data_IF_086646618229
#
_entry.id   IF_086646618229
#
_cell.length_a   1.000
_cell.length_b   1.000
_cell.length_c   1.000
_cell.angle_alpha   90.00
_cell.angle_beta   90.00
_cell.angle_gamma   90.00
#
_symmetry.space_group_name_H-M   'P 1'
#
loop_
_entity.id
_entity.type
_entity.pdbx_description
1 polymer ?
#
# COMPACT_ATOMS: atom_id res chain seq x y z
N UNK A 1 18.82 0.62 -1.57
CA UNK A 1 17.62 0.50 -3.24
C UNK A 1 17.59 2.50 -2.58
N UNK A 2 17.39 2.93 -3.73
CA UNK A 2 17.47 4.23 -4.36
C UNK A 2 16.58 5.07 -5.43
N UNK A 3 15.85 5.94 -5.21
CA UNK A 3 14.59 6.66 -5.94
C UNK A 3 15.68 8.18 -6.33
N UNK A 4 15.24 8.32 -7.72
CA UNK A 4 15.99 9.58 -8.55
C UNK A 4 14.76 10.25 -9.49
N UNK A 5 14.70 11.69 -9.16
CA UNK A 5 13.87 12.11 -10.15
C UNK A 5 14.19 11.77 -11.43
N UNK A 6 13.41 11.70 -12.69
CA UNK A 6 13.98 11.47 -14.12
C UNK A 6 13.37 12.60 -14.79
N UNK A 7 12.21 13.33 -14.97
CA UNK A 7 11.14 13.75 -15.10
C UNK A 7 10.32 14.21 -14.87
N UNK A 8 9.42 15.35 -15.29
CA UNK A 8 7.63 15.22 -14.83
C UNK A 8 7.48 14.22 -14.91
N UNK A 9 6.58 13.58 -13.54
CA UNK A 9 5.92 12.35 -13.64
C UNK A 9 6.64 10.59 -13.52
N UNK A 10 7.86 11.43 -14.11
CA UNK A 10 8.35 10.03 -13.60
C UNK A 10 9.86 9.77 -12.86
N UNK A 11 10.01 8.50 -11.82
CA UNK A 11 11.38 8.32 -11.70
C UNK A 11 11.67 7.25 -11.92
N UNK A 12 13.37 7.22 -11.38
CA UNK A 12 14.02 5.92 -11.81
C UNK A 12 14.02 5.41 -10.25
N UNK A 13 13.53 3.68 -10.11
CA UNK A 13 13.70 3.09 -9.28
C UNK A 13 15.14 2.41 -9.23
N UNK A 14 15.86 2.27 -8.14
CA UNK A 14 16.83 1.47 -8.30
C UNK A 14 17.24 0.68 -7.07
N UNK A 15 17.56 -0.65 -7.70
CA UNK A 15 17.74 -1.89 -6.42
C UNK A 15 19.05 -2.35 -6.09
N UNK A 16 20.06 -2.19 -5.58
CA UNK A 16 21.21 -2.57 -5.52
C UNK A 16 21.21 -3.98 -4.72
N UNK A 17 21.44 -4.79 -5.78
CA UNK A 17 21.63 -6.18 -5.62
C UNK A 17 23.54 -6.89 -5.02
N UNK A 18 23.11 -8.27 -4.45
CA UNK A 18 24.84 -8.67 -4.72
C UNK A 18 25.55 -8.92 -6.02
N UNK A 19 24.65 -8.69 -6.90
CA UNK A 19 24.89 -9.20 -8.46
C UNK A 19 25.01 -8.35 -9.29
N UNK A 20 25.02 -6.73 -9.10
CA UNK A 20 24.61 -5.52 -9.36
C UNK A 20 23.93 -4.72 -8.81
N UNK A 21 22.92 -4.45 -10.12
CA UNK A 21 21.66 -3.60 -9.76
C UNK A 21 20.84 -3.43 -10.92
N UNK A 22 19.53 -3.36 -10.66
CA UNK A 22 18.38 -3.03 -11.32
C UNK A 22 17.90 -1.95 -11.66
N UNK A 23 17.16 -1.38 -12.63
CA UNK A 23 16.82 0.08 -12.47
C UNK A 23 15.24 -0.34 -13.38
N UNK A 24 14.09 0.46 -12.87
CA UNK A 24 13.05 0.87 -13.56
C UNK A 24 12.52 1.72 -13.57
N UNK A 25 11.73 2.90 -14.69
CA UNK A 25 10.70 3.59 -14.48
C UNK A 25 9.58 3.28 -13.84
N UNK A 26 8.87 4.04 -12.74
CA UNK A 26 7.87 4.68 -12.18
C UNK A 26 7.43 5.41 -12.45
N UNK A 27 6.15 5.63 -11.83
CA UNK A 27 5.05 6.77 -11.83
C UNK A 27 5.46 7.50 -10.37
N UNK A 28 5.78 8.72 -10.52
CA UNK A 28 6.05 9.46 -9.67
C UNK A 28 5.39 11.43 -9.41
N UNK A 29 5.50 11.88 -8.46
CA UNK A 29 4.76 12.87 -8.35
C UNK A 29 5.57 14.23 -8.19
N UNK A 30 6.17 15.09 -9.20
CA UNK A 30 7.51 15.74 -9.14
C UNK A 30 7.64 16.46 -8.29
N UNK A 31 5.78 17.60 -7.56
CA UNK A 31 5.89 18.03 -6.70
C UNK A 31 6.22 17.61 -5.24
N UNK A 32 6.65 16.41 -4.63
CA UNK A 32 7.12 15.60 -3.46
C UNK A 32 8.18 15.49 -3.36
N UNK A 33 8.68 15.69 -1.94
CA UNK A 33 10.02 14.90 -1.80
C UNK A 33 9.96 13.80 -2.25
N UNK A 34 10.70 13.16 -2.71
CA UNK A 34 10.88 11.38 -2.86
C UNK A 34 10.81 11.11 -1.46
N UNK A 35 9.48 9.94 -1.51
CA UNK A 35 9.80 9.37 -0.14
C UNK A 35 10.18 7.90 -0.47
N UNK A 36 10.96 7.83 0.34
CA UNK A 36 11.95 6.49 0.23
C UNK A 36 10.82 4.95 0.26
N UNK A 37 11.45 4.47 -0.71
CA UNK A 37 10.74 3.47 -1.13
C UNK A 37 10.82 2.35 0.07
N UNK A 38 10.22 1.24 0.76
CA UNK A 38 10.21 0.10 1.61
C UNK A 38 10.19 -0.84 1.02
N UNK A 39 10.65 -1.74 1.28
CA UNK A 39 10.72 -3.27 1.53
C UNK A 39 9.62 -4.02 2.53
N UNK A 40 8.57 -4.99 2.09
CA UNK A 40 8.04 -6.10 3.25
C UNK A 40 8.04 -7.38 2.07
N UNK A 41 7.72 -7.85 3.09
CA UNK A 41 7.61 -9.51 2.56
C UNK A 41 5.76 -9.93 2.87
N UNK A 42 5.22 -9.26 1.48
CA UNK A 42 3.69 -9.17 1.69
C UNK A 42 3.05 -10.74 1.90
N UNK A 43 3.38 -11.63 1.15
CA UNK A 43 3.03 -13.06 1.23
C UNK A 43 3.95 -13.91 1.78
N UNK A 44 4.50 -13.61 3.19
CA UNK A 44 5.43 -14.56 3.78
C UNK A 44 6.29 -15.57 3.01
N UNK A 45 6.79 -15.50 1.74
CA UNK A 45 7.27 -16.42 0.83
C UNK A 45 8.89 -15.98 0.49
N UNK A 46 8.92 -15.00 1.60
CA UNK A 46 10.46 -14.65 1.96
C UNK A 46 11.17 -13.90 1.04
N UNK A 47 10.45 -13.05 -0.11
CA UNK A 47 10.91 -12.62 -1.14
C UNK A 47 10.13 -11.00 -0.27
N UNK A 48 10.79 -10.30 -0.64
CA UNK A 48 10.47 -8.56 -0.22
C UNK A 48 10.25 -8.18 -1.69
N UNK A 49 8.10 -7.42 -1.73
CA UNK A 49 8.01 -6.47 -1.80
C UNK A 49 8.21 -5.13 -1.76
N UNK A 50 8.21 -4.63 -2.46
CA UNK A 50 8.57 -2.82 -2.60
C UNK A 50 7.20 -2.19 -2.40
N UNK A 51 7.30 -1.42 -1.59
CA UNK A 51 5.74 -0.40 -1.48
C UNK A 51 6.42 1.20 -2.07
N UNK A 52 5.52 1.35 -2.75
CA UNK A 52 6.72 2.71 -3.77
C UNK A 52 5.37 4.17 -4.01
N UNK A 53 5.63 5.06 -2.98
CA UNK A 53 4.49 6.03 -3.42
C UNK A 53 4.52 6.59 -4.59
N UNK A 54 3.58 6.64 -5.35
CA UNK A 54 3.28 7.11 -6.97
C UNK A 54 2.16 8.62 -6.71
N UNK A 55 1.49 8.73 -5.42
CA UNK A 55 1.10 10.34 -5.52
C UNK A 55 0.87 10.61 -3.86
N UNK A 56 0.83 11.80 -3.92
CA UNK A 56 0.63 12.25 -2.34
C UNK A 56 -0.41 13.42 -2.84
N UNK A 57 -2.03 13.65 -2.42
CA UNK A 57 -3.44 13.83 -2.41
C UNK A 57 -2.83 15.14 -0.66
N UNK A 58 -4.08 16.07 -0.92
CA UNK A 58 -3.91 16.84 0.40
C UNK A 58 -4.17 16.03 1.41
N UNK A 59 -5.19 14.82 1.23
CA UNK A 59 -4.93 13.77 3.24
C UNK A 59 -4.91 12.29 2.83
N UNK A 60 -4.67 12.37 1.21
CA UNK A 60 -4.15 11.02 0.84
C UNK A 60 -2.74 10.68 0.38
N UNK A 61 -1.79 9.23 0.85
CA UNK A 61 -0.68 9.33 0.30
C UNK A 61 -1.57 7.88 -0.84
N UNK A 62 -1.20 7.61 -2.46
CA UNK A 62 -1.20 6.75 -3.16
C UNK A 62 0.30 5.63 -3.09
N UNK A 63 0.21 4.29 -3.23
CA UNK A 63 1.06 3.53 -3.24
C UNK A 63 1.07 2.69 -4.34
N UNK A 64 1.83 1.82 -5.06
CA UNK A 64 2.15 0.92 -5.73
C UNK A 64 2.39 -0.41 -5.13
N UNK A 65 2.62 -1.32 -5.25
CA UNK A 65 3.29 -2.47 -4.79
C UNK A 65 4.12 -2.90 -5.44
N UNK A 66 5.44 -3.56 -5.97
CA UNK A 66 6.40 -3.70 -6.68
C UNK A 66 7.04 -4.80 -6.40
N UNK A 67 7.06 -6.09 -7.19
CA UNK A 67 7.81 -7.38 -7.05
C UNK A 67 9.38 -7.16 -7.73
N UNK A 68 9.99 -7.98 -7.57
CA UNK A 68 10.80 -8.37 -8.14
C UNK A 68 11.57 -9.93 -8.20
N UNK A 69 11.31 -10.42 -9.45
CA UNK A 69 11.74 -11.51 -9.99
C UNK A 69 12.24 -11.90 -11.10
N UNK A 70 12.67 -13.09 -11.57
CA UNK A 70 13.29 -13.23 -13.05
C UNK A 70 14.26 -12.18 -13.49
N UNK A 71 15.01 -11.38 -12.28
CA UNK A 71 15.91 -10.34 -12.49
C UNK A 71 15.20 -8.83 -13.21
N UNK A 72 13.88 -9.00 -12.94
CA UNK A 72 13.14 -8.01 -13.40
C UNK A 72 12.55 -7.36 -12.19
N UNK A 73 12.05 -6.15 -12.56
CA UNK A 73 11.11 -5.52 -11.90
C UNK A 73 9.75 -5.19 -12.24
N UNK A 74 8.47 -5.28 -12.00
CA UNK A 74 7.04 -5.53 -12.24
C UNK A 74 6.12 -5.08 -10.93
N UNK A 75 5.34 -4.20 -11.48
CA UNK A 75 4.29 -3.98 -10.41
C UNK A 75 3.02 -5.16 -10.01
N UNK A 76 3.14 -5.50 -8.42
CA UNK A 76 1.97 -6.27 -8.29
C UNK A 76 0.55 -5.54 -8.47
N UNK A 77 -0.58 -6.68 -9.36
CA UNK A 77 -1.36 -6.64 -9.80
C UNK A 77 -2.47 -7.33 -8.95
N UNK A 78 -3.80 -6.64 -9.23
CA UNK A 78 -5.26 -7.47 -8.65
C UNK A 78 -5.22 -8.30 -9.62
N UNK A 79 -6.34 -9.32 -9.34
CA UNK A 79 -7.01 -10.22 -10.09
C UNK A 79 -7.26 -9.58 -11.80
N UNK A 80 -7.45 -8.21 -12.23
CA UNK A 80 -7.93 -7.52 -12.66
C UNK A 80 -7.10 -7.10 -13.57
N UNK A 81 -6.12 -7.43 -13.59
CA UNK A 81 -4.58 -6.83 -14.00
C UNK A 81 -4.17 -5.31 -13.96
N UNK A 82 -4.75 -4.76 -13.16
CA UNK A 82 -4.73 -3.50 -12.73
C UNK A 82 -3.51 -2.94 -11.70
N UNK A 83 -2.56 -2.01 -11.42
CA UNK A 83 -1.33 -2.57 -10.53
C UNK A 83 -2.25 -1.86 -9.19
N UNK A 84 -1.79 -2.72 -8.11
CA UNK A 84 -2.38 -3.03 -6.82
C UNK A 84 -1.72 -1.76 -6.21
N UNK A 85 -2.78 -1.22 -5.76
CA UNK A 85 -2.68 0.34 -4.99
C UNK A 85 -3.16 0.26 -3.84
N UNK A 86 -2.00 0.94 -2.70
CA UNK A 86 -2.45 1.22 -1.26
C UNK A 86 -2.69 2.69 -0.69
N UNK A 87 -3.34 2.88 -0.05
CA UNK A 87 -3.75 4.37 0.67
C UNK A 87 -3.57 4.83 2.32
N UNK A 88 -2.84 6.02 2.21
CA UNK A 88 -2.57 5.97 3.86
C UNK A 88 -3.21 7.27 4.13
N UNK A 89 -4.05 7.21 4.99
CA UNK A 89 -4.64 8.67 5.50
C UNK A 89 -5.90 8.87 5.23
N UNK A 90 -6.92 9.83 4.90
CA UNK A 90 -8.33 9.77 4.17
C UNK A 90 -8.49 11.48 4.61
N UNK A 91 -8.20 11.76 5.94
CA UNK A 91 -8.49 12.91 6.38
C UNK A 91 -10.02 12.69 7.24
N UNK A 92 -10.58 13.55 7.52
CA UNK A 92 -11.91 13.34 8.02
C UNK A 92 -13.16 12.75 7.48
N UNK A 93 -12.73 12.33 6.12
CA UNK A 93 -13.83 12.28 4.80
C UNK A 93 -13.80 10.81 4.74
N UNK A 94 -12.23 9.99 4.70
CA UNK A 94 -12.67 8.66 4.82
C UNK A 94 -10.87 8.05 5.54
N UNK A 95 -11.21 6.65 5.92
CA UNK A 95 -10.14 6.16 6.46
C UNK A 95 -9.52 5.16 5.03
N UNK A 96 -7.77 5.09 5.07
CA UNK A 96 -7.20 4.84 3.90
C UNK A 96 -5.95 4.30 5.06
N UNK A 97 -5.38 3.08 4.93
CA UNK A 97 -4.18 2.63 5.65
C UNK A 97 -3.70 0.80 5.49
N UNK A 98 -2.78 0.54 5.53
CA UNK A 98 -2.59 -1.05 5.68
C UNK A 98 -1.43 -1.08 6.38
N UNK A 99 -1.53 -2.42 6.53
CA UNK A 99 -0.25 -3.28 7.28
C UNK A 99 -0.44 -5.07 7.46
N UNK A 100 0.33 -5.13 7.94
CA UNK A 100 0.79 -6.93 7.89
C UNK A 100 0.33 -7.57 8.90
N UNK A 101 -0.22 -8.88 8.68
CA UNK A 101 -0.83 -9.66 9.55
C UNK A 101 0.13 -10.22 9.78
N UNK A 102 -0.37 -10.78 11.28
CA UNK A 102 1.10 -12.11 12.04
C UNK A 102 0.83 -13.30 11.05
N UNK A 103 -0.18 -13.62 10.30
CA UNK A 103 -0.21 -14.63 9.46
C UNK A 103 0.73 -14.11 8.13
N UNK A 104 1.34 -13.04 8.01
CA UNK A 104 2.02 -12.25 7.13
C UNK A 104 1.37 -12.55 5.41
N UNK A 105 -0.10 -11.57 5.93
CA UNK A 105 -0.84 -11.16 4.82
C UNK A 105 -1.10 -9.89 4.89
N UNK A 106 -0.69 -8.71 4.15
CA UNK A 106 -1.17 -7.76 3.89
C UNK A 106 -2.76 -7.11 4.42
N UNK A 107 -2.93 -6.44 5.36
CA UNK A 107 -4.50 -6.04 5.10
C UNK A 107 -4.53 -4.64 5.02
N UNK A 108 -5.01 -4.53 3.74
CA UNK A 108 -5.57 -3.05 3.67
C UNK A 108 -6.98 -2.77 3.74
N UNK A 109 -6.85 -2.05 4.64
CA UNK A 109 -8.04 -0.80 4.86
C UNK A 109 -8.58 0.37 4.30
N UNK A 110 -10.10 0.72 3.69
CA UNK A 110 -10.77 1.43 2.85
C UNK A 110 -12.03 1.78 3.54
N UNK A 111 -12.63 2.72 4.22
CA UNK A 111 -13.80 3.56 4.72
C UNK A 111 -14.02 4.91 4.51
N UNK A 112 -15.11 5.24 4.17
CA UNK A 112 -15.67 6.20 4.24
C UNK A 112 -16.52 6.62 4.63
N UNK A 113 -16.46 8.56 5.09
CA UNK A 113 -17.50 8.97 6.21
C UNK A 113 -18.96 8.33 5.53
N UNK A 114 -19.76 7.57 6.73
CA UNK A 114 -21.34 7.95 6.78
C UNK A 114 -21.58 9.16 7.89
N UNK A 115 -22.23 10.16 6.44
CA UNK A 115 -23.17 11.36 7.21
C UNK A 115 -23.91 11.36 7.96
N UNK A 116 -25.10 10.12 7.44
CA UNK A 116 -25.93 10.07 8.29
C UNK A 116 -25.95 9.44 9.22
N UNK A 117 -24.83 8.43 9.67
CA UNK A 117 -24.54 7.43 10.74
C UNK A 117 -23.54 8.56 11.73
N UNK A 118 -22.93 9.86 11.11
CA UNK A 118 -22.35 10.95 11.89
C UNK A 118 -23.04 11.84 12.35
N UNK A 119 -24.24 12.14 12.28
CA UNK A 119 -25.29 13.01 12.54
C UNK A 119 -25.09 13.18 13.89
N UNK A 120 -24.98 12.53 14.78
CA UNK A 120 -24.82 12.77 16.04
C UNK A 120 -23.34 13.58 16.95
N UNK A 121 -22.67 13.60 15.78
CA UNK A 121 -21.49 14.64 16.18
C UNK A 121 -19.83 13.52 16.40
N UNK A 122 -20.52 12.18 16.17
CA UNK A 122 -18.84 11.16 15.65
C UNK A 122 -18.81 10.63 14.69
N UNK A 123 -17.77 11.35 13.79
CA UNK A 123 -17.63 10.46 12.50
C UNK A 123 -17.53 8.64 12.56
N UNK A 124 -18.52 8.61 11.85
CA UNK A 124 -18.71 6.99 11.62
C UNK A 124 -18.51 6.68 9.99
N UNK A 125 -17.44 5.90 9.79
CA UNK A 125 -17.32 5.17 8.42
C UNK A 125 -18.22 3.67 7.79
N UNK A 126 -17.97 3.45 6.61
CA UNK A 126 -18.34 2.14 6.03
C UNK A 126 -17.62 2.06 5.33
N UNK A 127 -17.02 0.63 5.16
CA UNK A 127 -16.10 0.02 4.00
C UNK A 127 -15.63 -1.17 4.21
N UNK A 128 -14.55 -1.42 3.97
CA UNK A 128 -13.97 -2.81 3.84
C UNK A 128 -12.72 -3.02 4.12
N UNK A 129 -12.41 -3.93 5.31
CA UNK A 129 -10.57 -4.07 5.28
C UNK A 129 -10.46 -5.87 4.14
N UNK A 130 -9.68 -5.50 4.04
CA UNK A 130 -9.14 -6.42 2.86
C UNK A 130 -7.42 -7.09 3.56
N UNK A 131 -7.63 -8.57 3.66
CA UNK A 131 -6.43 -9.04 3.47
C UNK A 131 -6.05 -9.67 2.33
N UNK A 132 -4.80 -9.50 1.61
CA UNK A 132 -4.67 -9.84 0.83
C UNK A 132 -3.18 -10.82 0.77
N UNK A 133 -3.10 -11.52 -0.18
CA UNK A 133 -1.37 -12.87 -0.61
C UNK A 133 -1.64 -12.52 -2.11
N UNK A 134 -0.19 -12.49 -1.78
CA UNK A 134 0.07 -12.28 -3.26
C UNK A 134 1.14 -13.79 -4.05
N UNK A 135 0.43 -14.07 -5.46
CA UNK A 135 1.26 -15.36 -5.71
C UNK A 135 1.37 -14.79 -7.20
N UNK A 136 2.82 -15.03 -7.80
CA UNK A 136 3.40 -15.06 -9.32
C UNK A 136 3.02 -13.37 -9.73
N UNK A 137 3.13 -12.50 -8.76
CA UNK A 137 2.71 -10.98 -8.98
C UNK A 137 1.26 -10.55 -9.07
N UNK A 138 0.54 -11.47 -8.89
CA UNK A 138 -1.16 -10.77 -8.56
C UNK A 138 -1.04 -11.00 -6.91
N UNK A 139 -2.05 -10.58 -6.75
CA UNK A 139 -2.38 -9.88 -5.34
C UNK A 139 -4.08 -10.63 -5.13
N UNK A 140 -4.67 -11.38 -4.54
CA UNK A 140 -5.64 -12.50 -4.18
C UNK A 140 -6.09 -11.72 -3.02
N UNK A 141 -7.48 -11.67 -2.81
CA UNK A 141 -8.07 -11.33 -1.56
C UNK A 141 -8.18 -13.20 -1.06
N UNK A 142 -7.82 -12.79 0.18
CA UNK A 142 -7.56 -13.92 1.33
C UNK A 142 -8.98 -13.86 2.16
N UNK A 143 -9.32 -12.75 2.57
CA UNK A 143 -10.03 -12.37 3.65
C UNK A 143 -10.58 -11.13 3.37
N UNK A 144 -11.77 -10.94 3.58
CA UNK A 144 -13.00 -9.62 3.37
C UNK A 144 -13.86 -9.23 4.43
N UNK A 145 -13.71 -8.24 5.37
CA UNK A 145 -14.32 -8.13 6.29
C UNK A 145 -15.11 -6.35 5.99
N UNK A 146 -16.23 -6.76 5.95
CA UNK A 146 -17.13 -5.73 5.96
C UNK A 146 -16.81 -4.62 7.11
N UNK A 147 -16.88 -3.18 7.15
CA UNK A 147 -16.83 -2.18 8.25
C UNK A 147 -17.89 -1.48 7.98
N UNK A 148 -18.79 -1.31 8.95
CA UNK A 148 -20.10 -0.89 9.32
C UNK A 148 -19.87 -0.24 10.50
N UNK A 149 -20.48 1.51 10.42
CA UNK A 149 -20.05 1.84 11.60
C UNK A 149 -19.14 2.03 12.53
N UNK A 150 -18.14 2.21 11.52
CA UNK A 150 -16.86 2.09 12.81
C UNK A 150 -16.19 3.80 13.04
N UNK A 151 -15.50 3.59 13.93
CA UNK A 151 -14.99 4.76 14.42
C UNK A 151 -14.11 5.10 14.24
N UNK A 152 -12.90 6.11 14.17
CA UNK A 152 -11.31 5.84 13.48
C UNK A 152 -10.78 5.39 14.43
N UNK A 153 -10.95 5.18 16.17
CA UNK A 153 -9.98 3.88 16.48
C UNK A 153 -10.41 2.66 17.10
N UNK A 154 -11.38 2.75 15.70
CA UNK A 154 -12.14 1.15 16.00
C UNK A 154 -10.96 0.08 15.21
N UNK A 155 -10.40 -0.73 16.77
CA UNK A 155 -9.26 -1.64 16.23
C UNK A 155 -9.34 -2.61 14.71
N UNK A 156 -10.09 -2.40 13.99
CA UNK A 156 -10.71 -3.14 12.88
C UNK A 156 -9.94 -2.37 11.40
N UNK A 157 -9.52 -0.63 12.45
CA UNK A 157 -9.29 0.35 11.23
C UNK A 157 -8.16 0.30 11.54
N UNK A 158 -7.56 -0.31 12.54
CA UNK A 158 -6.14 -0.19 13.02
C UNK A 158 -5.28 -0.85 12.26
N UNK A 159 -4.34 -0.36 10.92
CA UNK A 159 -3.39 -1.10 10.31
C UNK A 159 -1.94 0.11 10.63
N UNK A 160 -0.79 -0.65 10.67
CA UNK A 160 0.10 0.11 10.85
C UNK A 160 1.31 -0.79 9.84
N UNK A 161 2.00 0.37 8.72
CA UNK A 161 2.73 -0.13 7.62
C UNK A 161 4.13 -0.88 8.43
N UNK A 162 4.68 -0.28 9.92
CA UNK A 162 5.72 -0.52 10.25
C UNK A 162 5.47 -2.19 10.66
N UNK A 163 4.59 -2.51 10.71
CA UNK A 163 4.31 -4.35 11.05
C UNK A 163 4.66 -5.01 9.62
N UNK A 164 4.88 -4.46 8.78
CA UNK A 164 5.42 -4.98 7.22
C UNK A 164 6.90 -5.06 7.47
N UNK A 165 7.49 -4.21 8.36
CA UNK A 165 9.15 -4.64 8.33
C UNK A 165 9.22 -5.83 8.50
N UNK A 166 10.83 -6.54 7.71
CA UNK A 166 10.85 -7.91 8.35
C UNK A 166 11.96 -7.82 9.41
N UNK A 167 10.76 -8.89 10.26
CA UNK A 167 12.04 -9.18 11.24
C UNK A 167 13.20 -10.12 10.93
N UNK A 168 14.31 -9.48 11.25
CA UNK A 168 15.52 -9.87 11.18
C UNK A 168 16.15 -11.07 10.42
#
# INVERSE_FOLDING_TARGET
MTLRQLSPGTQLLRIDLPSGYVEDRIRGDERLPLIVPFVVDVNADGRDEMVVATAVGANTTTFEVWSFDDDRLHAVTTEDGAPWRLYEGGGVSAIGGYGCTPKRGLRDVQARLDEAASAGGTPRYDGTAVTYTVAGGVAYPAETEPLQDVTQDDPRVQVDPATCAAVG
#
